data_IF_560658288786
#
_entry.id   IF_560658288786
#
_cell.length_a   1.000
_cell.length_b   1.000
_cell.length_c   1.000
_cell.angle_alpha   90.00
_cell.angle_beta   90.00
_cell.angle_gamma   90.00
#
_symmetry.space_group_name_H-M   'P 1'
#
loop_
_entity.id
_entity.type
_entity.pdbx_description
1 polymer ?
#
# COMPACT_ATOMS: atom_id res chain seq x y z
N UNK A 1 -12.89 14.06 5.25
CA UNK A 1 -12.06 12.30 5.55
C UNK A 1 -13.46 11.47 4.93
N UNK A 2 -13.23 10.49 3.65
CA UNK A 2 -14.28 10.17 3.27
C UNK A 2 -13.63 8.57 2.57
N UNK A 3 -14.55 7.41 2.77
CA UNK A 3 -14.42 6.27 2.87
C UNK A 3 -14.49 6.01 1.40
N UNK A 4 -13.49 5.69 0.30
CA UNK A 4 -13.60 5.66 -1.41
C UNK A 4 -13.85 3.71 -1.27
N UNK A 5 -14.76 3.21 -1.85
CA UNK A 5 -14.63 1.84 -2.59
C UNK A 5 -13.63 1.47 -3.06
N UNK A 6 -13.44 -0.32 -2.60
CA UNK A 6 -12.31 -0.29 -2.91
C UNK A 6 -12.64 -0.97 -4.58
N UNK A 7 -12.17 -0.88 -4.98
CA UNK A 7 -11.57 -1.63 -6.92
C UNK A 7 -11.76 -2.96 -6.56
N UNK A 8 -11.92 -4.03 -7.20
CA UNK A 8 -11.68 -5.54 -7.09
C UNK A 8 -11.59 -5.70 -8.78
N UNK A 9 -11.05 -6.99 -8.48
CA UNK A 9 -9.93 -7.77 -9.29
C UNK A 9 -11.16 -7.68 -10.48
N UNK A 10 -10.08 -7.93 -11.92
CA UNK A 10 -10.94 -7.14 -13.06
C UNK A 10 -11.13 -5.97 -13.77
N UNK A 11 -10.86 -5.25 -12.58
CA UNK A 11 -10.79 -3.65 -12.59
C UNK A 11 -9.13 -2.97 -13.49
N UNK A 12 -9.41 -2.42 -14.69
CA UNK A 12 -8.11 -1.95 -15.40
C UNK A 12 -7.26 -1.20 -14.64
N UNK A 13 -7.75 -0.46 -13.61
CA UNK A 13 -6.34 0.46 -12.99
C UNK A 13 -5.53 -0.85 -12.15
N UNK A 14 -6.07 -1.46 -11.71
CA UNK A 14 -4.90 -2.35 -10.79
C UNK A 14 -4.37 -3.52 -11.86
N UNK A 15 -4.51 -3.79 -13.16
CA UNK A 15 -3.42 -4.22 -14.21
C UNK A 15 -2.58 -2.86 -14.63
N UNK A 16 -2.61 -1.60 -14.29
CA UNK A 16 -1.95 -0.72 -14.96
C UNK A 16 -0.66 -0.29 -13.94
N UNK A 17 0.76 -0.07 -14.37
CA UNK A 17 2.04 0.53 -13.90
C UNK A 17 1.20 1.81 -13.57
N UNK A 18 1.20 2.20 -11.87
CA UNK A 18 1.32 2.90 -11.20
C UNK A 18 1.99 4.26 -12.01
N UNK A 19 1.05 5.84 -12.32
CA UNK A 19 2.21 6.65 -12.60
C UNK A 19 3.57 6.86 -11.10
N UNK A 20 4.17 7.93 -11.26
CA UNK A 20 4.92 7.98 -10.16
C UNK A 20 4.19 9.95 -9.85
N UNK A 21 3.98 9.68 -8.59
CA UNK A 21 3.70 11.35 -7.76
C UNK A 21 4.39 12.40 -8.11
N UNK A 22 4.50 13.15 -8.95
CA UNK A 22 5.50 14.41 -9.18
C UNK A 22 4.33 15.64 -8.60
N UNK A 23 2.78 15.72 -8.31
CA UNK A 23 2.37 16.64 -7.71
C UNK A 23 1.80 16.42 -6.21
N UNK A 24 2.37 16.87 -5.28
CA UNK A 24 2.58 16.77 -3.31
C UNK A 24 1.76 17.24 -3.05
N UNK A 25 1.18 18.47 -3.84
CA UNK A 25 0.04 19.47 -3.18
C UNK A 25 -1.11 18.58 -3.06
N UNK A 26 -2.17 18.70 -2.20
CA UNK A 26 -3.57 17.97 -2.03
C UNK A 26 -3.26 16.53 -1.44
N UNK A 27 -1.87 15.70 -1.70
CA UNK A 27 -1.71 14.54 -1.67
C UNK A 27 -2.28 13.84 -0.22
N UNK A 28 -1.69 15.00 1.01
CA UNK A 28 -2.74 14.67 2.44
C UNK A 28 -4.02 14.12 2.62
N UNK A 29 -5.20 14.68 1.63
CA UNK A 29 -6.41 14.55 1.73
C UNK A 29 -6.39 12.73 1.12
N UNK A 30 -5.66 12.32 -0.46
CA UNK A 30 -5.79 11.15 -0.69
C UNK A 30 -5.08 10.44 0.49
N UNK A 31 -4.31 10.91 1.24
CA UNK A 31 -3.52 9.88 2.08
C UNK A 31 -4.83 9.43 3.34
N UNK A 32 -5.58 10.51 3.56
CA UNK A 32 -6.46 10.60 4.77
C UNK A 32 -7.62 9.88 4.70
N UNK A 33 -7.87 9.62 3.26
CA UNK A 33 -9.20 9.09 2.28
C UNK A 33 -8.14 7.99 2.48
N UNK A 34 -7.15 7.08 2.21
CA UNK A 34 -6.79 5.97 2.06
C UNK A 34 -6.66 5.43 3.51
N UNK A 35 -6.12 5.52 4.33
CA UNK A 35 -6.39 5.54 5.70
C UNK A 35 -7.80 4.94 6.12
N UNK A 36 -8.79 5.91 5.80
CA UNK A 36 -10.17 5.82 6.28
C UNK A 36 -10.95 4.65 5.29
N UNK A 37 -10.84 4.24 4.37
CA UNK A 37 -11.25 3.48 3.03
C UNK A 37 -10.60 2.03 4.12
N UNK A 38 -9.19 2.05 4.31
CA UNK A 38 -8.46 1.15 4.36
C UNK A 38 -9.14 0.13 5.81
N UNK A 39 -9.30 0.77 7.26
CA UNK A 39 -9.90 1.11 8.18
C UNK A 39 -11.15 0.71 8.23
N UNK A 40 -12.26 1.25 7.10
CA UNK A 40 -13.17 0.19 6.80
C UNK A 40 -13.26 -1.14 6.34
N UNK A 41 -12.77 -1.28 5.58
CA UNK A 41 -12.53 -2.25 4.90
C UNK A 41 -11.80 -3.68 5.98
N UNK A 42 -11.00 -3.23 7.24
CA UNK A 42 -10.63 -3.81 8.17
C UNK A 42 -9.03 -4.47 7.44
N UNK A 43 -8.13 -3.25 6.60
CA UNK A 43 -7.33 -3.49 5.84
C UNK A 43 -6.10 -3.07 6.93
N UNK A 44 -5.05 -3.53 6.56
CA UNK A 44 -3.70 -3.08 7.33
C UNK A 44 -2.52 -2.91 6.72
N UNK A 45 -2.88 -2.92 4.90
CA UNK A 45 -2.38 -2.34 3.80
C UNK A 45 -3.06 -1.79 2.55
N UNK A 46 -2.68 -0.70 2.21
CA UNK A 46 -3.57 -0.04 0.97
C UNK A 46 -2.75 0.00 -0.37
N UNK A 47 -3.09 -0.28 -1.40
CA UNK A 47 -2.28 0.83 -2.40
C UNK A 47 -3.15 1.63 -3.02
N UNK A 48 -2.82 3.08 -3.56
CA UNK A 48 -3.55 3.84 -4.09
C UNK A 48 -4.44 3.59 -5.15
N UNK A 49 -4.22 2.35 -6.25
CA UNK A 49 -4.97 1.80 -7.38
C UNK A 49 -5.87 1.25 -6.62
N UNK A 50 -6.22 0.48 -5.74
CA UNK A 50 -7.28 0.04 -5.14
C UNK A 50 -8.46 1.08 -4.89
N UNK A 51 -8.26 1.75 -4.52
CA UNK A 51 -9.20 3.01 -4.55
C UNK A 51 -9.64 3.90 -5.85
N UNK A 52 -8.74 3.33 -7.07
CA UNK A 52 -8.75 3.44 -7.97
C UNK A 52 -8.05 5.12 -8.68
N UNK A 53 -7.17 4.73 -8.11
CA UNK A 53 -6.15 5.90 -8.32
C UNK A 53 -5.03 5.54 -8.97
N UNK A 54 -4.32 6.14 -9.85
CA UNK A 54 -3.16 5.21 -10.46
C UNK A 54 -1.95 6.25 -10.24
N UNK A 55 -1.58 6.10 -9.57
CA UNK A 55 -0.63 6.84 -8.20
C UNK A 55 0.13 5.65 -7.36
N UNK A 56 1.33 6.27 -7.81
CA UNK A 56 2.62 4.90 -6.85
C UNK A 56 2.63 5.40 -5.92
N UNK A 57 1.78 4.80 -4.91
CA UNK A 57 1.30 5.45 -3.24
C UNK A 57 1.31 4.21 -2.69
N UNK A 58 1.67 3.50 -1.59
CA UNK A 58 0.95 3.08 -0.61
C UNK A 58 0.90 3.13 0.70
N UNK A 59 0.20 2.73 1.46
CA UNK A 59 0.11 2.59 3.21
C UNK A 59 0.03 1.30 3.89
N UNK A 60 0.62 1.76 5.19
CA UNK A 60 0.57 0.43 5.86
C UNK A 60 0.46 1.13 7.73
N UNK A 61 -0.74 0.18 8.33
CA UNK A 61 -0.62 0.37 9.26
C UNK A 61 -0.91 -1.45 10.21
N UNK A 62 0.04 -1.33 11.19
CA UNK A 62 0.22 -2.76 11.99
C UNK A 62 0.55 -2.05 12.86
N UNK A 63 0.08 -0.75 13.42
CA UNK A 63 0.73 -0.58 15.16
C UNK A 63 -0.51 -1.41 15.77
N UNK A 64 -1.96 -2.42 15.43
CA UNK A 64 -2.07 -3.06 16.53
C UNK A 64 -1.26 -4.07 17.01
N UNK A 65 -0.43 -4.25 16.36
CA UNK A 65 1.26 -5.47 16.39
C UNK A 65 2.17 -4.70 17.45
N UNK A 66 2.92 -5.70 17.86
CA UNK A 66 4.16 -5.44 18.37
C UNK A 66 5.18 -4.98 17.33
N UNK A 67 4.73 -5.12 15.95
CA UNK A 67 6.29 -4.70 15.13
C UNK A 67 5.94 -3.34 14.22
N UNK A 68 5.61 -2.64 14.80
CA UNK A 68 5.43 -0.82 14.71
C UNK A 68 4.64 -0.12 15.39
N UNK A 69 4.97 0.72 16.21
CA UNK A 69 4.54 1.86 16.97
C UNK A 69 3.58 2.87 15.99
N UNK A 70 3.75 3.32 14.38
CA UNK A 70 3.52 4.22 13.80
C UNK A 70 2.98 3.86 12.66
N UNK A 71 2.01 4.71 11.88
CA UNK A 71 1.72 4.20 10.75
C UNK A 71 2.95 4.50 9.39
N UNK A 72 2.78 3.91 8.66
CA UNK A 72 4.04 4.43 7.52
C UNK A 72 3.27 4.68 5.75
N UNK A 73 3.71 5.38 5.43
CA UNK A 73 3.07 6.11 3.82
C UNK A 73 4.59 6.16 3.04
N UNK A 74 4.46 5.35 1.81
CA UNK A 74 5.03 5.22 0.63
C UNK A 74 4.84 5.51 -0.41
N UNK A 75 5.66 7.03 -0.86
CA UNK A 75 5.67 7.51 -2.10
C UNK A 75 6.70 7.14 -3.09
N UNK A 76 6.43 6.91 -4.36
CA UNK A 76 7.87 6.37 -5.46
C UNK A 76 8.70 5.65 -4.96
N UNK A 77 7.62 4.67 -4.19
CA UNK A 77 8.89 3.34 -4.13
C UNK A 77 9.79 2.70 -4.88
N UNK A 78 10.73 1.89 -4.65
CA UNK A 78 11.77 1.24 -5.26
C UNK A 78 12.46 0.37 -4.81
N UNK A 79 12.19 -1.26 -4.68
CA UNK A 79 13.00 -2.00 -3.75
C UNK A 79 14.10 -2.51 -4.37
N UNK A 80 15.15 -1.82 -3.63
CA UNK A 80 17.39 -1.75 -3.67
C UNK A 80 17.24 -3.37 -3.90
N UNK A 81 17.18 -4.10 -3.14
CA UNK A 81 17.51 -5.21 -2.75
C UNK A 81 16.65 -6.50 -1.89
N UNK A 82 16.58 -7.43 -1.92
CA UNK A 82 16.13 -8.78 -0.94
C UNK A 82 17.10 -9.32 -0.07
N UNK A 83 16.56 -9.29 0.61
CA UNK A 83 17.07 -10.24 1.65
C UNK A 83 16.69 -11.58 2.65
N UNK A 84 17.40 -12.76 2.92
CA UNK A 84 17.10 -13.80 3.91
C UNK A 84 16.54 -14.66 2.78
N UNK A 85 15.74 -15.88 3.91
CA UNK A 85 15.19 -16.61 3.18
C UNK A 85 13.86 -16.53 2.54
N UNK A 86 13.45 -16.89 1.57
CA UNK A 86 11.99 -17.10 0.68
C UNK A 86 11.14 -17.75 1.81
N UNK A 87 9.53 -17.21 2.09
CA UNK A 87 9.22 -17.94 3.17
C UNK A 87 7.47 -17.64 2.38
N UNK A 88 6.85 -19.16 2.53
CA UNK A 88 5.38 -18.67 2.28
C UNK A 88 4.59 -18.27 3.47
N UNK A 89 3.76 -17.10 3.25
CA UNK A 89 3.12 -16.31 4.11
C UNK A 89 1.91 -16.42 3.07
N UNK A 90 0.73 -16.89 4.61
CA UNK A 90 -0.78 -17.05 4.01
C UNK A 90 -1.04 -15.20 3.80
N UNK A 91 -1.28 -14.96 2.34
CA UNK A 91 -2.28 -13.16 2.23
C UNK A 91 -3.38 -13.41 1.80
N UNK A 92 -4.12 -12.02 2.08
CA UNK A 92 -5.50 -11.43 1.39
C UNK A 92 -5.29 -10.40 1.43
N UNK A 93 -6.16 -9.81 0.11
CA UNK A 93 -5.67 -8.90 -0.76
C UNK A 93 -7.73 -8.11 -0.49
N UNK A 94 -7.37 -6.85 0.00
CA UNK A 94 -9.11 -6.35 -0.09
C UNK A 94 -9.85 -6.27 -1.44
N UNK A 95 -8.74 -5.97 -2.38
CA UNK A 95 -9.52 -6.36 -4.16
C UNK A 95 -9.45 -7.84 -4.36
N UNK A 96 -9.40 -8.35 -3.43
CA UNK A 96 -9.84 -10.07 -3.87
C UNK A 96 -10.62 -10.73 -2.24
N UNK A 97 -11.91 -9.97 -2.18
CA UNK A 97 -12.18 -10.42 -1.06
C UNK A 97 -12.77 -12.12 -1.15
N UNK A 98 -12.67 -12.88 0.64
CA UNK A 98 -12.37 -14.01 1.04
C UNK A 98 -11.96 -15.05 0.50
N UNK A 99 -10.80 -13.96 -0.69
CA UNK A 99 -9.61 -15.10 -0.96
C UNK A 99 -8.44 -14.97 -0.43
N UNK A 100 -7.50 -16.41 0.36
CA UNK A 100 -6.30 -16.75 1.04
C UNK A 100 -5.18 -17.22 0.17
N UNK A 101 -4.38 -16.84 -0.57
CA UNK A 101 -3.23 -17.26 -0.90
C UNK A 101 -2.20 -17.13 -0.12
N UNK A 102 -1.43 -18.90 -0.32
CA UNK A 102 0.50 -18.59 0.26
C UNK A 102 0.87 -17.93 -1.35
N UNK A 103 1.76 -16.77 -0.34
CA UNK A 103 2.50 -16.09 -1.62
C UNK A 103 3.58 -16.36 -0.57
N UNK A 104 4.84 -16.70 -1.32
CA UNK A 104 6.48 -16.80 -1.74
C UNK A 104 7.01 -15.26 -1.43
N UNK A 105 7.60 -15.21 0.04
CA UNK A 105 8.29 -13.79 -0.02
C UNK A 105 9.50 -13.89 0.54
N UNK A 106 10.05 -12.70 0.49
CA UNK A 106 11.96 -12.51 0.95
C UNK A 106 11.80 -12.31 1.98
N UNK A 107 12.54 -12.73 2.82
CA UNK A 107 12.19 -12.23 4.71
C UNK A 107 12.19 -10.96 4.83
N UNK A 108 13.05 -10.30 3.79
CA UNK A 108 13.80 -8.69 4.13
C UNK A 108 13.78 -8.11 2.76
N UNK A 109 13.26 -6.80 2.52
CA UNK A 109 13.60 -5.82 1.59
C UNK A 109 14.17 -4.63 1.80
N UNK A 110 14.95 -4.05 1.08
CA UNK A 110 15.80 -2.38 1.01
C UNK A 110 14.55 -1.81 0.22
N UNK A 111 14.36 -0.94 0.60
CA UNK A 111 13.24 -0.04 0.11
C UNK A 111 13.57 1.63 -0.25
N UNK A 112 13.53 2.56 -1.33
CA UNK A 112 13.82 3.44 -1.55
C UNK A 112 12.36 4.05 -1.44
N UNK A 113 11.82 5.37 -1.04
CA UNK A 113 10.63 5.99 -1.45
C UNK A 113 10.88 7.50 -0.54
N UNK A 114 9.87 7.44 -0.63
CA UNK A 114 9.38 9.85 -0.29
C UNK A 114 8.62 9.43 0.50
N UNK A 115 8.60 10.42 1.53
CA UNK A 115 7.71 10.60 2.53
C UNK A 115 6.73 12.07 2.07
N UNK A 116 5.75 12.50 2.32
CA UNK A 116 4.81 13.63 2.27
C UNK A 116 5.90 15.07 1.50
N UNK A 117 6.46 14.88 2.71
CA UNK A 117 7.50 16.36 2.26
C UNK A 117 8.77 16.31 1.19
N UNK A 118 8.47 15.35 0.36
CA UNK A 118 9.40 15.47 -0.64
C UNK A 118 10.59 14.69 -0.53
N UNK A 119 11.05 14.37 0.70
CA UNK A 119 12.42 14.11 1.26
C UNK A 119 12.41 12.28 1.07
N UNK A 120 13.20 11.67 0.33
CA UNK A 120 13.77 10.73 -0.01
C UNK A 120 14.46 9.86 1.15
N UNK A 121 14.40 8.37 1.54
CA UNK A 121 14.27 7.54 2.34
C UNK A 121 15.17 6.19 2.09
#
# INVERSE_FOLDING_TARGET
MAVIDIVKYGNSVLDRKCSPVKKFSGLELIIENMFDSMYEAEGIGLAANQIGLNLHLFIIDVTHTDEADETHVFINSEILSYHGKKTFFQEGCLSLPGIALDVERPEKIVLKYQTVDQKWH
#
